data_IF_554935612125
#
_entry.id   IF_554935612125
#
_cell.length_a   1.000
_cell.length_b   1.000
_cell.length_c   1.000
_cell.angle_alpha   90.00
_cell.angle_beta   90.00
_cell.angle_gamma   90.00
#
_symmetry.space_group_name_H-M   'P 1'
#
loop_
_entity.id
_entity.type
_entity.pdbx_description
1 polymer ?
#
# COMPACT_ATOMS: atom_id res chain seq x y z
N UNK A 1 -65.78 -15.46 40.89
CA UNK A 1 -65.77 -15.20 39.29
C UNK A 1 -64.68 -13.89 39.17
N UNK A 2 -63.80 -14.03 38.67
CA UNK A 2 -62.71 -12.73 38.67
C UNK A 2 -62.56 -12.72 37.14
N UNK A 3 -62.64 -11.47 36.36
CA UNK A 3 -62.85 -10.67 35.27
C UNK A 3 -61.66 -10.71 35.22
N UNK A 4 -60.84 -10.76 34.18
CA UNK A 4 -59.18 -10.28 33.58
C UNK A 4 -59.64 -9.04 32.69
N UNK A 5 -59.20 -8.10 33.60
CA UNK A 5 -58.95 -7.12 32.33
C UNK A 5 -57.93 -7.17 30.84
N UNK A 6 -58.66 -7.26 30.00
CA UNK A 6 -58.11 -7.52 28.61
C UNK A 6 -57.51 -6.01 28.36
N UNK A 7 -56.19 -6.22 28.56
CA UNK A 7 -54.97 -5.07 28.35
C UNK A 7 -54.79 -5.27 26.91
N UNK A 8 -55.73 -4.69 25.39
CA UNK A 8 -54.95 -4.65 24.35
C UNK A 8 -54.02 -3.76 24.56
N UNK A 9 -52.45 -4.21 24.38
CA UNK A 9 -51.11 -3.66 24.06
C UNK A 9 -51.49 -2.45 22.76
N UNK A 10 -51.48 -1.34 23.03
CA UNK A 10 -51.54 -0.22 21.24
C UNK A 10 -50.48 -0.94 20.90
N UNK A 11 -50.40 -1.88 19.78
CA UNK A 11 -49.22 -2.15 18.93
C UNK A 11 -49.08 -0.61 17.95
N UNK A 12 -47.95 -0.20 18.58
CA UNK A 12 -47.63 1.46 17.74
C UNK A 12 -47.12 1.20 16.41
N UNK A 13 -48.03 1.01 15.75
CA UNK A 13 -47.89 0.99 14.00
C UNK A 13 -46.84 2.39 13.79
N UNK A 14 -45.82 2.00 13.40
CA UNK A 14 -44.41 2.87 12.85
C UNK A 14 -45.77 3.60 11.14
N UNK A 15 -45.55 4.85 11.72
CA UNK A 15 -45.87 5.92 10.80
C UNK A 15 -45.33 5.83 9.73
N UNK A 16 -45.51 5.43 8.37
CA UNK A 16 -44.78 6.09 6.85
C UNK A 16 -43.77 6.84 6.80
N UNK A 17 -44.30 7.94 7.54
CA UNK A 17 -43.43 9.06 7.34
C UNK A 17 -42.38 8.86 8.66
N UNK A 18 -42.43 8.16 9.86
CA UNK A 18 -41.23 7.72 10.27
C UNK A 18 -40.26 6.55 9.73
N UNK A 19 -40.44 6.11 8.40
CA UNK A 19 -39.94 4.96 8.56
C UNK A 19 -39.25 5.52 7.14
N UNK A 20 -40.02 6.70 6.44
CA UNK A 20 -39.27 7.50 5.65
C UNK A 20 -38.22 8.33 6.14
N UNK A 21 -38.50 9.04 7.31
CA UNK A 21 -37.64 9.83 8.21
C UNK A 21 -36.24 9.08 7.95
N UNK A 22 -36.52 7.77 8.90
CA UNK A 22 -35.01 6.86 9.80
C UNK A 22 -34.73 6.04 8.24
N UNK A 23 -35.12 5.94 7.13
CA UNK A 23 -34.49 5.66 5.82
C UNK A 23 -33.94 6.65 5.23
N UNK A 24 -34.55 8.23 5.28
CA UNK A 24 -33.53 8.67 4.76
C UNK A 24 -32.33 9.15 5.75
N UNK A 25 -32.29 9.46 7.08
CA UNK A 25 -30.95 9.29 8.25
C UNK A 25 -29.84 8.70 7.72
N UNK A 26 -30.75 7.20 7.75
CA UNK A 26 -29.64 6.45 8.01
C UNK A 26 -29.13 5.85 6.13
N UNK A 27 -29.52 6.68 5.08
CA UNK A 27 -29.11 6.49 3.59
C UNK A 27 -27.87 7.67 3.82
N UNK A 28 -28.08 8.86 4.31
CA UNK A 28 -26.83 10.28 4.71
C UNK A 28 -26.18 9.45 5.65
N UNK A 29 -25.91 8.70 6.91
CA UNK A 29 -24.80 8.52 7.24
C UNK A 29 -24.30 7.50 6.46
N UNK A 30 -24.66 6.57 6.04
CA UNK A 30 -24.72 5.21 5.25
C UNK A 30 -23.58 6.24 3.91
N UNK A 31 -23.96 6.87 3.19
CA UNK A 31 -23.10 8.00 2.07
C UNK A 31 -22.22 7.97 2.52
N UNK A 32 -22.09 9.31 3.64
CA UNK A 32 -20.80 10.08 4.27
C UNK A 32 -19.28 8.43 4.95
N UNK A 33 -20.24 7.37 5.25
CA UNK A 33 -19.37 6.58 5.87
C UNK A 33 -18.58 5.68 4.84
N UNK A 34 -19.50 5.26 3.79
CA UNK A 34 -18.98 4.95 2.57
C UNK A 34 -17.33 5.86 1.73
N UNK A 35 -17.43 6.90 1.72
CA UNK A 35 -16.69 7.82 1.47
C UNK A 35 -15.16 8.08 2.52
N UNK A 36 -15.58 7.97 3.98
CA UNK A 36 -14.48 7.78 4.47
C UNK A 36 -13.50 6.89 4.47
N UNK A 37 -14.98 5.79 4.32
CA UNK A 37 -14.05 4.21 4.62
C UNK A 37 -13.10 3.68 3.58
N UNK A 38 -13.71 4.59 2.14
CA UNK A 38 -12.90 3.83 0.76
C UNK A 38 -11.60 4.48 0.57
N UNK A 39 -11.43 5.96 1.09
CA UNK A 39 -9.97 6.70 1.52
C UNK A 39 -9.20 6.13 2.52
N UNK A 40 -9.85 5.56 3.60
CA UNK A 40 -8.91 4.39 4.31
C UNK A 40 -8.49 3.50 3.99
N UNK A 41 -9.16 2.48 3.41
CA UNK A 41 -8.83 1.62 2.48
C UNK A 41 -7.91 1.60 1.30
N UNK A 42 -7.98 2.84 0.36
CA UNK A 42 -6.50 3.33 -0.28
C UNK A 42 -5.77 3.93 0.13
N UNK A 43 -5.72 4.62 1.53
CA UNK A 43 -4.24 4.49 2.38
C UNK A 43 -3.83 3.17 2.89
N UNK A 44 -4.41 2.28 3.57
CA UNK A 44 -3.73 1.00 3.87
C UNK A 44 -3.34 0.41 2.40
N UNK A 45 -3.57 0.28 1.75
CA UNK A 45 -3.04 -0.02 0.59
C UNK A 45 -1.46 0.51 -0.04
N UNK A 46 -2.15 1.49 -0.14
CA UNK A 46 -0.45 2.81 -0.24
C UNK A 46 0.40 1.92 0.94
N UNK A 47 0.29 2.22 1.58
CA UNK A 47 1.11 1.60 3.08
C UNK A 47 1.70 0.36 3.08
N UNK A 48 0.68 -0.57 2.87
CA UNK A 48 0.74 -1.64 2.66
C UNK A 48 1.73 -2.63 1.14
N UNK A 49 1.55 -1.70 0.08
CA UNK A 49 2.28 -1.89 -0.46
C UNK A 49 3.50 -1.40 -0.57
N UNK A 50 4.24 -0.14 -0.31
CA UNK A 50 5.07 0.01 0.39
C UNK A 50 5.93 -0.48 1.22
N UNK A 51 5.34 -1.30 2.37
CA UNK A 51 5.87 -2.18 2.82
C UNK A 51 6.16 -3.33 2.28
N UNK A 52 6.06 -3.96 1.83
CA UNK A 52 5.79 -4.74 0.31
C UNK A 52 7.31 -4.69 -0.43
N UNK A 53 7.27 -3.59 -0.85
CA UNK A 53 8.53 -2.95 -1.63
C UNK A 53 9.91 -2.84 -0.65
N UNK A 54 9.88 -2.44 0.40
CA UNK A 54 11.05 -2.26 1.38
C UNK A 54 11.22 -3.97 1.88
N UNK A 55 10.27 -4.66 2.23
CA UNK A 55 10.55 -5.80 2.46
C UNK A 55 11.55 -7.19 1.26
N UNK A 56 10.74 -7.11 0.21
CA UNK A 56 11.78 -7.37 -0.91
C UNK A 56 13.30 -6.74 -0.49
N UNK A 57 13.37 -5.83 -1.03
CA UNK A 57 15.27 -5.34 -0.58
C UNK A 57 15.69 -5.59 0.37
N UNK A 58 15.05 -5.38 1.59
CA UNK A 58 15.80 -6.50 2.66
C UNK A 58 15.41 -7.80 2.66
N UNK A 59 14.71 -8.63 2.39
CA UNK A 59 14.93 -10.06 1.80
C UNK A 59 15.87 -10.55 0.66
N UNK A 60 16.40 -9.65 -0.29
CA UNK A 60 17.27 -9.54 -1.36
C UNK A 60 18.79 -9.21 -0.55
N UNK A 61 18.96 -8.61 0.16
CA UNK A 61 19.78 -8.15 0.92
C UNK A 61 20.29 -9.43 1.93
N UNK A 62 19.09 -9.98 2.78
CA UNK A 62 19.50 -10.82 3.67
C UNK A 62 19.94 -12.31 3.15
N UNK A 63 18.95 -12.16 1.92
CA UNK A 63 19.42 -13.81 0.78
C UNK A 63 21.18 -13.63 0.39
N UNK A 64 21.35 -12.41 -0.23
CA UNK A 64 22.83 -12.31 -0.53
C UNK A 64 23.46 -11.98 0.73
N UNK A 65 23.21 -11.89 1.48
CA UNK A 65 24.47 -12.25 2.59
C UNK A 65 24.32 -13.49 3.33
N UNK A 66 23.61 -14.23 3.47
CA UNK A 66 23.10 -15.63 4.00
C UNK A 66 23.71 -16.55 3.34
N UNK A 67 23.87 -16.28 1.76
CA UNK A 67 24.15 -17.58 0.76
C UNK A 67 25.96 -17.18 0.15
N UNK A 68 26.12 -15.53 0.23
CA UNK A 68 27.47 -15.36 -0.10
C UNK A 68 27.43 -15.25 -1.29
N UNK A 69 26.14 -15.19 -2.23
CA UNK A 69 25.89 -15.06 -3.68
C UNK A 69 25.83 -13.78 -4.04
N UNK A 70 26.17 -12.74 -5.04
CA UNK A 70 25.67 -12.00 -5.16
C UNK A 70 24.16 -12.25 -5.88
N UNK A 71 23.19 -11.25 -5.59
CA UNK A 71 21.87 -11.75 -6.56
C UNK A 71 21.17 -10.00 -7.13
N UNK A 72 20.47 -10.48 -7.87
CA UNK A 72 19.85 -8.99 -8.63
C UNK A 72 18.34 -9.67 -8.79
N UNK A 73 17.39 -8.12 -8.38
CA UNK A 73 15.91 -8.47 -8.74
C UNK A 73 15.22 -7.12 -9.82
N UNK A 74 14.40 -7.38 -10.69
CA UNK A 74 14.10 -6.19 -11.42
C UNK A 74 12.36 -5.99 -10.43
N UNK A 75 12.04 -4.44 -10.22
CA UNK A 75 10.87 -3.97 -10.11
C UNK A 75 10.05 -3.91 -11.36
N UNK A 76 8.54 -4.84 -11.79
CA UNK A 76 7.99 -4.72 -12.60
C UNK A 76 6.44 -4.59 -12.33
N UNK A 77 5.91 -4.68 -13.38
CA UNK A 77 4.32 -4.14 -12.67
C UNK A 77 3.51 -5.12 -12.17
N UNK A 78 3.98 -6.35 -12.21
CA UNK A 78 3.50 -7.55 -11.21
C UNK A 78 3.95 -7.59 -9.84
N UNK A 79 5.42 -6.55 -9.71
CA UNK A 79 5.90 -6.78 -8.25
C UNK A 79 7.20 -7.00 -8.53
N UNK A 80 7.96 -7.82 -7.59
CA UNK A 80 9.60 -7.64 -7.22
C UNK A 80 9.57 -9.48 -8.29
N UNK A 81 10.07 -9.05 -9.92
CA UNK A 81 10.35 -10.36 -10.71
C UNK A 81 12.30 -10.61 -10.64
N UNK A 82 11.96 -11.55 -11.19
CA UNK A 82 13.70 -12.20 -11.87
C UNK A 82 14.08 -10.89 -12.66
N UNK A 83 15.28 -10.76 -12.96
CA UNK A 83 16.01 -9.67 -13.40
C UNK A 83 16.40 -10.38 -15.01
N UNK A 84 15.90 -10.36 -15.78
CA UNK A 84 17.15 -10.43 -17.14
C UNK A 84 17.86 -10.06 -17.69
N UNK A 85 18.23 -9.09 -17.25
CA UNK A 85 19.11 -7.99 -17.44
C UNK A 85 20.42 -8.13 -17.08
N UNK A 86 20.27 -8.75 -15.50
CA UNK A 86 21.54 -8.75 -14.58
C UNK A 86 22.39 -10.30 -15.28
N UNK A 87 23.90 -10.22 -15.38
CA UNK A 87 24.55 -11.34 -15.06
C UNK A 87 24.41 -12.02 -14.02
N UNK A 88 23.71 -11.81 -12.88
CA UNK A 88 23.71 -12.53 -11.55
C UNK A 88 22.59 -13.18 -11.01
N UNK A 89 22.97 -13.85 -10.61
CA UNK A 89 22.10 -15.12 -9.56
C UNK A 89 20.53 -14.45 -9.28
N UNK A 90 19.22 -14.69 -9.61
CA UNK A 90 17.89 -14.38 -9.09
C UNK A 90 17.95 -14.76 -7.40
N UNK A 91 17.34 -12.98 -6.72
CA UNK A 91 17.16 -13.23 -5.43
C UNK A 91 15.91 -13.97 -5.18
N UNK A 92 15.96 -15.22 -4.97
CA UNK A 92 14.23 -15.88 -5.13
C UNK A 92 13.34 -15.62 -4.19
N UNK A 93 13.90 -15.27 -2.91
CA UNK A 93 13.20 -15.41 -1.69
C UNK A 93 13.03 -13.90 -1.26
N UNK A 94 13.09 -12.70 -2.71
CA UNK A 94 12.51 -11.72 -2.51
C UNK A 94 11.43 -11.36 -3.52
N UNK A 95 11.46 -12.25 -4.16
CA UNK A 95 10.54 -12.21 -5.26
C UNK A 95 9.26 -12.36 -5.12
N UNK A 96 8.17 -12.02 -5.02
CA UNK A 96 6.51 -11.65 -5.66
C UNK A 96 5.81 -10.48 -5.47
N UNK A 97 4.45 -10.79 -5.68
CA UNK A 97 3.80 -9.50 -5.76
C UNK A 97 3.84 -8.54 -4.93
N UNK A 98 3.65 -7.11 -5.37
CA UNK A 98 4.11 -5.76 -4.58
C UNK A 98 2.38 -5.38 -4.09
N UNK A 99 1.86 -6.04 -5.13
CA UNK A 99 0.11 -5.32 -4.89
C UNK A 99 -0.85 -5.86 -3.51
N UNK A 100 -1.18 -4.84 -2.69
CA UNK A 100 -1.92 -4.87 -1.88
C UNK A 100 -3.32 -5.62 -2.33
N UNK A 101 -3.64 -6.40 -1.92
CA UNK A 101 -5.25 -7.35 -1.64
C UNK A 101 -6.40 -6.52 -2.82
N UNK A 102 -6.91 -7.71 -2.60
CA UNK A 102 -8.24 -7.75 -3.01
C UNK A 102 -9.32 -6.93 -2.91
N UNK A 103 -9.54 -6.17 -2.08
CA UNK A 103 -10.42 -5.03 -1.92
C UNK A 103 -9.98 -3.55 -1.68
N UNK A 104 -8.57 -3.11 -2.30
CA UNK A 104 -8.40 -1.91 -1.88
C UNK A 104 -8.23 -1.46 -3.38
N UNK A 105 -8.22 -0.09 -3.39
CA UNK A 105 -8.04 0.86 -4.72
C UNK A 105 -6.80 0.00 -5.46
N UNK A 106 -6.78 -0.08 -6.81
CA UNK A 106 -5.34 -0.57 -7.52
C UNK A 106 -4.08 0.39 -7.14
N UNK A 107 -3.62 -0.21 -6.02
CA UNK A 107 -2.28 0.81 -5.90
C UNK A 107 -1.43 1.27 -6.92
N UNK A 108 -0.84 1.92 -7.35
CA UNK A 108 0.09 2.21 -8.61
C UNK A 108 1.39 2.66 -7.97
N UNK A 109 2.65 2.12 -8.86
CA UNK A 109 3.82 2.71 -8.63
C UNK A 109 4.79 2.72 -9.68
N UNK A 110 5.81 3.58 -9.31
CA UNK A 110 6.72 4.18 -10.37
C UNK A 110 8.34 3.98 -9.55
N UNK A 111 9.05 4.16 -10.25
CA UNK A 111 10.97 3.89 -9.97
C UNK A 111 11.89 4.64 -11.06
N UNK A 112 12.12 5.45 -10.33
CA UNK A 112 13.49 5.68 -11.62
C UNK A 112 15.10 5.28 -10.86
N UNK A 113 14.50 4.00 -10.43
CA UNK A 113 15.69 3.12 -10.39
C UNK A 113 16.36 2.45 -11.55
N UNK A 114 17.67 1.69 -11.65
CA UNK A 114 17.75 0.81 -12.67
C UNK A 114 16.87 -0.16 -13.25
N UNK A 115 17.04 -0.44 -14.37
CA UNK A 115 15.98 -1.89 -15.01
C UNK A 115 16.56 -3.35 -13.87
N UNK A 116 17.55 -3.15 -12.97
CA UNK A 116 18.05 -4.64 -11.98
C UNK A 116 18.85 -3.72 -11.01
N UNK A 117 18.18 -3.95 -9.76
CA UNK A 117 18.84 -3.86 -8.75
C UNK A 117 20.06 -4.99 -7.62
N UNK A 118 21.11 -4.46 -7.98
CA UNK A 118 21.71 -5.51 -7.78
C UNK A 118 22.78 -5.86 -6.10
N UNK A 119 22.73 -6.68 -5.20
CA UNK A 119 23.11 -6.63 -4.03
C UNK A 119 24.76 -7.68 -4.31
N UNK A 120 25.34 -6.85 -3.68
CA UNK A 120 26.44 -7.97 -3.09
C UNK A 120 26.58 -9.12 -2.21
N UNK A 121 27.45 -9.97 -2.25
CA UNK A 121 27.71 -11.17 -1.64
C UNK A 121 27.16 -10.47 -0.04
N UNK A 122 28.30 -9.19 0.68
CA UNK A 122 28.37 -8.91 1.51
C UNK A 122 26.73 -7.85 2.12
N UNK A 123 25.54 -8.05 1.16
CA UNK A 123 24.28 -7.00 1.25
C UNK A 123 24.42 -5.56 1.11
N UNK A 124 25.71 -5.57 0.27
CA UNK A 124 25.66 -4.14 -0.10
C UNK A 124 25.10 -3.60 -1.42
N UNK A 125 24.25 -2.77 -1.96
CA UNK A 125 23.19 -2.35 -2.90
C UNK A 125 24.11 -1.51 -3.92
N UNK A 126 24.51 -1.79 -5.27
CA UNK A 126 24.93 -1.21 -6.08
C UNK A 126 24.63 -0.45 -7.06
N UNK A 127 23.06 -0.37 -7.04
CA UNK A 127 22.38 0.39 -7.64
C UNK A 127 21.14 1.66 -6.68
N UNK A 128 21.22 2.75 -7.00
CA UNK A 128 20.56 3.60 -5.90
C UNK A 128 19.33 3.37 -6.52
N UNK A 129 18.34 4.25 -6.23
CA UNK A 129 16.91 4.43 -6.94
C UNK A 129 16.08 5.15 -5.66
N UNK A 130 14.69 5.45 -5.98
CA UNK A 130 13.10 5.93 -5.76
C UNK A 130 12.32 5.02 -6.51
N UNK A 131 11.59 4.48 -5.34
CA UNK A 131 9.80 4.46 -5.55
C UNK A 131 9.10 4.71 -5.50
N UNK A 132 7.97 5.49 -5.71
CA UNK A 132 7.31 5.73 -5.31
C UNK A 132 5.55 5.49 -5.64
N UNK A 133 4.88 5.09 -4.46
CA UNK A 133 3.50 4.35 -4.73
C UNK A 133 2.41 5.26 -4.13
N UNK A 134 1.37 4.89 -5.02
CA UNK A 134 0.14 5.83 -5.05
C UNK A 134 -1.03 5.00 -5.36
N UNK A 135 -2.19 5.54 -5.03
CA UNK A 135 -3.45 5.47 -5.45
C UNK A 135 -4.27 6.30 -6.34
N UNK A 136 -5.56 6.28 -6.93
CA UNK A 136 -6.19 7.09 -7.67
C UNK A 136 -7.19 7.49 -6.66
N UNK A 137 -7.34 8.87 -6.23
CA UNK A 137 -8.53 9.14 -5.36
C UNK A 137 -7.64 9.37 -3.64
N UNK A 138 -6.65 9.31 -3.77
CA UNK A 138 -6.04 8.98 -2.43
C UNK A 138 -4.74 9.90 -2.27
N UNK A 139 -5.34 11.15 -1.27
CA UNK A 139 -4.34 12.12 -1.62
C UNK A 139 -2.84 11.22 -0.76
N UNK A 140 -2.49 10.54 0.12
CA UNK A 140 -1.47 9.66 0.52
C UNK A 140 -0.77 9.30 -0.83
N UNK A 141 0.83 9.33 -0.15
CA UNK A 141 1.44 9.00 -1.86
C UNK A 141 2.68 8.93 -0.81
N UNK A 142 3.26 7.36 -1.30
CA UNK A 142 4.70 7.30 0.04
C UNK A 142 5.85 6.73 -1.19
N UNK A 143 6.99 7.22 -0.11
CA UNK A 143 7.79 7.18 -1.60
C UNK A 143 9.44 5.91 -0.74
N UNK A 144 10.07 5.66 -1.11
CA UNK A 144 10.80 4.35 -0.79
C UNK A 144 12.67 4.97 -1.67
N UNK A 145 13.55 5.49 -0.83
CA UNK A 145 15.03 5.91 -1.80
C UNK A 145 15.72 4.38 -0.93
N UNK A 146 16.67 4.10 -1.61
CA UNK A 146 17.65 3.51 -1.51
C UNK A 146 18.92 4.14 -2.28
N UNK A 147 19.60 4.83 -0.76
CA UNK A 147 20.47 5.38 -1.02
C UNK A 147 22.22 5.04 -1.31
N UNK A 148 22.99 5.23 -2.12
CA UNK A 148 24.07 4.62 -2.21
C UNK A 148 25.07 5.27 -1.15
N UNK A 149 26.29 4.59 -1.37
CA UNK A 149 26.63 3.19 -1.27
C UNK A 149 26.27 1.98 -0.71
N UNK A 150 25.90 2.41 0.96
CA UNK A 150 25.47 1.87 1.87
C UNK A 150 24.29 0.69 1.36
N UNK A 151 23.55 1.15 0.94
CA UNK A 151 21.76 0.54 0.65
C UNK A 151 21.11 1.27 1.79
N UNK A 152 21.32 2.42 2.05
CA UNK A 152 20.24 2.95 3.16
C UNK A 152 18.63 3.45 2.77
N UNK A 153 17.91 2.43 3.35
CA UNK A 153 16.44 2.14 2.96
C UNK A 153 15.94 3.53 3.79
N UNK A 154 15.71 4.73 3.10
CA UNK A 154 14.82 5.86 3.48
C UNK A 154 13.36 5.83 3.04
N UNK A 155 12.43 5.73 3.80
CA UNK A 155 11.17 6.11 3.34
C UNK A 155 10.21 7.34 3.93
N UNK A 156 9.34 7.25 3.63
CA UNK A 156 8.48 8.90 3.69
C UNK A 156 7.41 9.17 2.97
N UNK A 157 6.77 10.39 2.83
CA UNK A 157 5.80 10.91 1.92
C UNK A 157 6.39 11.85 0.22
N UNK A 158 5.97 11.13 -0.13
CA UNK A 158 6.14 11.88 -1.79
C UNK A 158 5.10 12.94 -1.55
N UNK A 159 6.06 14.57 -1.91
CA UNK A 159 5.57 14.94 -2.02
C UNK A 159 5.28 16.40 -3.12
N UNK A 160 5.64 15.34 -4.51
CA UNK A 160 5.50 15.98 -5.55
C UNK A 160 4.78 14.93 -6.41
N UNK A 161 3.90 15.24 -7.97
CA UNK A 161 3.15 14.86 -8.89
C UNK A 161 3.93 13.34 -9.17
N UNK A 162 3.63 12.44 -9.03
CA UNK A 162 3.97 10.82 -9.18
C UNK A 162 4.23 10.62 -10.42
N UNK A 163 3.46 10.58 -11.47
CA UNK A 163 3.43 10.93 -12.74
C UNK A 163 4.56 11.57 -13.37
N UNK A 164 4.87 12.99 -12.84
CA UNK A 164 6.14 13.79 -13.40
C UNK A 164 7.68 12.93 -13.39
N UNK A 165 8.57 13.61 -13.59
CA UNK A 165 9.95 13.02 -13.45
C UNK A 165 9.88 12.93 -11.77
N UNK A 166 10.85 12.07 -11.31
CA UNK A 166 10.67 11.29 -9.83
C UNK A 166 11.81 12.37 -9.43
N UNK A 167 11.76 12.77 -8.41
CA UNK A 167 13.32 13.20 -7.31
C UNK A 167 12.76 12.31 -5.70
N UNK A 168 14.21 11.99 -5.94
CA UNK A 168 14.61 11.83 -4.04
C UNK A 168 14.34 12.72 -3.54
N UNK A 169 14.58 13.84 -4.02
CA UNK A 169 14.28 15.52 -2.53
C UNK A 169 12.63 15.64 -2.22
N UNK A 170 11.77 15.19 -3.21
CA UNK A 170 10.47 15.69 -2.79
C UNK A 170 10.00 14.16 -2.03
N UNK A 171 11.07 13.32 -1.75
CA UNK A 171 10.28 12.05 -0.35
C UNK A 171 11.34 12.56 0.94
N UNK A 172 10.00 13.08 1.65
CA UNK A 172 10.34 13.78 2.89
C UNK A 172 10.09 12.30 4.01
N UNK A 173 11.26 12.27 4.94
CA UNK A 173 11.46 11.29 5.78
C UNK A 173 9.50 12.18 7.10
N UNK A 174 8.76 10.99 6.68
CA UNK A 174 7.42 10.97 8.31
C UNK A 174 8.34 11.58 9.59
N UNK A 175 7.66 12.97 9.81
CA UNK A 175 8.08 13.71 11.32
C UNK A 175 7.57 12.33 12.42
N UNK A 176 8.30 12.01 12.81
CA UNK A 176 8.45 11.07 14.33
C UNK A 176 7.31 11.63 15.28
#
# INVERSE_FOLDING_TARGET
MIRRPNGREPSAGLCQAELLLTAAILGLIGALGWVHASQALGQQAVEATTRLVLEGVQKARAEAERTGIPCAMALGERGWQDSAVAAAEPCTTALGPVAAGVLAPVTRWRHNGPAAWRFTATGLVLDGGLVVVWAPGVSLQRCVVMALPLGVLRHGVYGADPEATLSSDACRPEAG
#
